data_IF_376829193355
#
_entry.id   IF_376829193355
#
_cell.length_a   1.000
_cell.length_b   1.000
_cell.length_c   1.000
_cell.angle_alpha   90.00
_cell.angle_beta   90.00
_cell.angle_gamma   90.00
#
_symmetry.space_group_name_H-M   'P 1'
#
loop_
_entity.id
_entity.type
_entity.pdbx_description
1 polymer ?
#
# COMPACT_ATOMS: atom_id res chain seq x y z
N UNK A 1 17.91 -7.41 5.78
CA UNK A 1 17.14 -6.53 6.43
C UNK A 1 16.06 -5.11 5.58
N UNK A 2 15.10 -5.07 5.15
CA UNK A 2 14.80 -4.06 4.77
C UNK A 2 14.02 -2.85 5.96
N UNK A 3 14.98 -1.69 5.03
CA UNK A 3 15.32 -0.68 5.98
C UNK A 3 13.97 0.50 5.51
N UNK A 4 13.52 0.78 7.19
CA UNK A 4 12.08 1.69 6.93
C UNK A 4 12.91 3.26 6.39
N UNK A 5 12.10 4.33 5.87
CA UNK A 5 13.06 4.87 5.17
C UNK A 5 11.41 6.25 5.38
N UNK A 6 12.11 7.13 6.51
CA UNK A 6 11.01 7.91 6.26
C UNK A 6 10.55 9.25 5.37
N UNK A 7 9.96 8.81 4.80
CA UNK A 7 9.54 10.06 3.51
C UNK A 7 9.17 11.44 3.88
N UNK A 8 8.77 11.20 4.94
CA UNK A 8 8.10 12.86 6.04
C UNK A 8 7.95 11.95 7.51
N UNK A 9 7.66 12.94 8.33
CA UNK A 9 7.66 13.03 9.69
C UNK A 9 6.29 11.79 10.07
N UNK A 10 5.55 12.31 9.23
CA UNK A 10 4.28 11.11 9.08
C UNK A 10 3.55 10.16 7.78
N UNK A 11 5.17 9.91 7.04
CA UNK A 11 5.22 8.63 5.90
C UNK A 11 6.26 8.00 6.27
N UNK A 12 6.38 6.69 6.36
CA UNK A 12 7.11 5.61 6.19
C UNK A 12 6.97 5.08 4.79
N UNK A 13 8.02 4.54 4.20
CA UNK A 13 7.79 4.07 3.02
C UNK A 13 9.23 2.81 3.01
N UNK A 14 8.43 1.53 3.23
CA UNK A 14 9.60 0.42 3.34
C UNK A 14 9.35 -0.42 1.72
N UNK A 15 10.62 -0.82 0.80
CA UNK A 15 10.72 -1.07 -0.47
C UNK A 15 10.53 -2.52 0.01
N UNK A 16 10.24 -3.33 -1.14
CA UNK A 16 10.68 -4.46 -1.29
C UNK A 16 10.59 -5.88 0.29
N UNK A 17 9.52 -5.47 0.75
CA UNK A 17 8.87 -5.76 2.07
C UNK A 17 9.10 -7.44 2.28
N UNK A 18 8.63 -8.34 1.32
CA UNK A 18 8.54 -9.31 1.25
C UNK A 18 9.59 -10.37 0.18
N UNK A 19 9.82 -11.12 0.63
CA UNK A 19 10.95 -12.05 -0.11
C UNK A 19 9.88 -12.63 -1.71
N UNK A 20 10.67 -12.82 -2.83
CA UNK A 20 10.40 -13.05 -4.14
C UNK A 20 9.41 -14.45 -3.64
N UNK A 21 9.65 -15.30 -3.15
CA UNK A 21 8.88 -16.46 -2.94
C UNK A 21 7.62 -16.05 -2.45
N UNK A 22 7.51 -15.70 -1.29
CA UNK A 22 6.33 -15.07 -0.35
C UNK A 22 5.13 -14.16 -1.30
N UNK A 23 5.95 -13.09 -1.89
CA UNK A 23 5.70 -12.41 -2.98
C UNK A 23 4.66 -13.30 -3.96
N UNK A 24 5.09 -14.12 -4.46
CA UNK A 24 4.47 -15.01 -5.75
C UNK A 24 3.32 -15.46 -5.05
N UNK A 25 3.71 -16.50 -3.83
CA UNK A 25 2.34 -17.31 -2.94
C UNK A 25 1.50 -16.28 -2.98
N UNK A 26 1.57 -14.96 -2.48
CA UNK A 26 0.40 -13.82 -2.05
C UNK A 26 0.13 -13.64 -3.33
N UNK A 27 0.73 -13.31 -4.51
CA UNK A 27 0.13 -13.22 -6.19
C UNK A 27 -0.75 -14.03 -6.76
N UNK A 28 -0.19 -15.58 -6.21
CA UNK A 28 -1.25 -16.86 -6.56
C UNK A 28 -2.35 -16.72 -5.53
N UNK A 29 -2.25 -16.40 -4.11
CA UNK A 29 -3.73 -16.51 -3.55
C UNK A 29 -4.37 -15.91 -4.05
N UNK A 30 -4.23 -14.39 -4.63
CA UNK A 30 -4.91 -13.05 -4.93
C UNK A 30 -5.83 -13.63 -6.05
N UNK A 31 -4.83 -14.27 -7.13
CA UNK A 31 -5.45 -14.57 -8.78
C UNK A 31 -6.32 -15.56 -8.33
N UNK A 32 -6.32 -16.52 -7.15
CA UNK A 32 -7.22 -17.66 -6.98
C UNK A 32 -8.59 -16.91 -6.34
N UNK A 33 -8.65 -15.64 -6.18
CA UNK A 33 -9.90 -15.53 -6.00
C UNK A 33 -11.12 -15.53 -6.61
N UNK A 34 -12.10 -16.03 -6.80
CA UNK A 34 -12.73 -16.11 -7.90
C UNK A 34 -13.87 -14.95 -7.56
N UNK A 35 -14.33 -14.45 -8.66
CA UNK A 35 -15.59 -13.66 -9.01
C UNK A 35 -16.57 -12.98 -8.35
N UNK A 36 -16.86 -14.01 -7.39
CA UNK A 36 -18.52 -14.57 -6.36
C UNK A 36 -17.93 -13.45 -4.95
N UNK A 37 -16.24 -14.33 -4.75
CA UNK A 37 -16.16 -12.99 -3.15
C UNK A 37 -15.83 -11.53 -3.59
N UNK A 38 -15.58 -11.38 -4.77
CA UNK A 38 -15.29 -9.80 -4.79
C UNK A 38 -16.30 -9.03 -4.61
N UNK A 39 -16.47 -7.77 -4.09
CA UNK A 39 -17.51 -6.83 -3.77
C UNK A 39 -17.22 -5.92 -4.77
N UNK A 40 -18.39 -4.84 -5.44
CA UNK A 40 -18.42 -3.59 -6.27
C UNK A 40 -18.64 -2.86 -5.53
N UNK A 41 -17.50 -1.78 -4.71
CA UNK A 41 -17.67 -0.38 -4.38
C UNK A 41 -17.32 0.43 -5.48
N UNK A 42 -18.27 1.54 -5.47
CA UNK A 42 -17.79 2.93 -6.10
C UNK A 42 -16.85 2.27 -7.77
N UNK A 43 -17.51 1.25 -8.50
CA UNK A 43 -16.73 0.67 -9.65
C UNK A 43 -15.00 -0.21 -9.31
N UNK A 44 -14.64 -0.26 -8.14
CA UNK A 44 -13.54 -1.33 -7.91
C UNK A 44 -14.09 -2.09 -7.08
N UNK A 45 -13.28 -3.51 -7.41
CA UNK A 45 -13.34 -4.69 -7.13
C UNK A 45 -12.95 -4.47 -5.25
N UNK A 46 -13.32 -5.22 -4.22
CA UNK A 46 -13.02 -4.81 -3.21
C UNK A 46 -13.57 -6.56 -2.55
N UNK A 47 -12.42 -6.73 -1.51
CA UNK A 47 -12.65 -7.58 -0.44
C UNK A 47 -12.01 -7.21 0.93
N UNK A 48 -13.08 -7.55 1.76
CA UNK A 48 -12.76 -7.63 3.55
C UNK A 48 -12.06 -8.52 3.73
N UNK A 49 -11.12 -8.60 4.55
CA UNK A 49 -10.17 -10.56 5.11
C UNK A 49 -9.85 -9.87 6.33
N UNK A 50 -10.06 -10.86 7.73
CA UNK A 50 -10.49 -10.77 8.79
C UNK A 50 -11.76 -10.63 9.66
N UNK A 51 -12.22 -9.57 8.90
CA UNK A 51 -13.59 -9.78 9.09
C UNK A 51 -14.37 -8.10 8.53
N UNK A 52 -15.13 -7.64 8.90
CA UNK A 52 -16.09 -6.39 8.23
C UNK A 52 -16.55 -5.32 9.07
N UNK A 53 -16.03 -4.35 8.91
CA UNK A 53 -16.62 -2.89 9.87
C UNK A 53 -17.88 -2.77 8.92
N UNK A 54 -19.07 -2.51 10.46
CA UNK A 54 -20.45 -1.79 10.53
C UNK A 54 -20.30 -0.50 10.22
N UNK A 55 -21.22 0.04 9.23
CA UNK A 55 -21.75 1.20 9.27
C UNK A 55 -21.61 2.12 10.57
N UNK A 56 -21.57 1.29 11.63
CA UNK A 56 -21.21 2.11 12.88
C UNK A 56 -19.63 2.55 13.60
N UNK A 57 -18.75 1.76 12.30
CA UNK A 57 -17.43 1.85 13.12
C UNK A 57 -16.67 -0.05 14.32
N UNK A 58 -17.89 -0.54 14.06
CA UNK A 58 -18.08 -1.81 15.12
C UNK A 58 -16.98 -2.90 13.90
N UNK A 59 -16.01 -2.98 14.29
CA UNK A 59 -15.22 -4.45 13.73
C UNK A 59 -16.06 -5.73 13.79
N UNK A 60 -16.66 -6.32 12.62
CA UNK A 60 -17.15 -7.96 13.22
C UNK A 60 -15.72 -8.48 12.64
N UNK A 61 -14.95 -9.60 13.45
CA UNK A 61 -14.13 -10.10 12.98
C UNK A 61 -14.54 -11.74 12.57
N UNK A 62 -13.97 -12.29 11.75
CA UNK A 62 -13.55 -13.90 11.55
C UNK A 62 -12.02 -13.97 11.20
N UNK A 63 -12.18 -15.38 11.34
CA UNK A 63 -10.84 -15.69 10.80
C UNK A 63 -10.40 -14.66 9.39
N UNK A 64 -8.32 -14.77 9.69
CA UNK A 64 -7.73 -13.96 8.70
C UNK A 64 -7.40 -15.58 7.65
N UNK A 65 -7.33 -15.13 6.50
CA UNK A 65 -6.72 -16.31 5.38
C UNK A 65 -5.14 -16.59 5.80
N UNK A 66 -4.86 -18.06 5.91
CA UNK A 66 -3.60 -18.19 6.57
C UNK A 66 -2.60 -17.61 5.43
N UNK A 67 -2.79 -17.29 4.35
CA UNK A 67 -2.02 -16.89 2.86
C UNK A 67 -1.06 -15.47 3.28
N UNK A 68 -2.48 -14.46 4.54
CA UNK A 68 -2.11 -13.49 5.24
C UNK A 68 -1.03 -13.28 5.85
N UNK A 69 -1.00 -14.56 6.54
CA UNK A 69 -0.31 -15.20 7.73
C UNK A 69 1.61 -14.19 7.68
N UNK A 70 2.39 -14.59 6.35
CA UNK A 70 3.63 -13.44 6.36
C UNK A 70 4.01 -12.46 6.20
N UNK A 71 2.82 -11.82 5.06
CA UNK A 71 2.53 -10.18 5.26
C UNK A 71 2.29 -9.32 6.75
N UNK A 72 1.64 -10.27 7.27
CA UNK A 72 1.30 -9.56 8.41
C UNK A 72 2.17 -9.78 9.84
N UNK A 73 3.22 -10.76 9.82
CA UNK A 73 3.89 -10.91 10.51
C UNK A 73 5.20 -9.95 10.28
N UNK A 74 5.11 -10.03 8.75
CA UNK A 74 6.04 -8.83 8.44
C UNK A 74 5.89 -7.30 8.69
N UNK A 75 4.56 -6.73 8.52
CA UNK A 75 4.00 -5.95 9.50
C UNK A 75 3.98 -5.54 10.54
N UNK A 76 4.24 -7.03 11.24
CA UNK A 76 4.34 -6.88 12.94
C UNK A 76 5.85 -6.67 13.31
N UNK A 77 6.64 -6.98 12.20
CA UNK A 77 8.56 -6.59 12.61
C UNK A 77 8.49 -5.13 12.65
N UNK A 78 7.99 -4.88 11.78
CA UNK A 78 8.23 -3.71 11.09
C UNK A 78 7.15 -2.30 12.06
N UNK A 79 6.42 -2.84 12.13
CA UNK A 79 4.92 -1.76 13.30
C UNK A 79 5.11 -2.05 14.41
N UNK A 80 5.21 -3.17 15.21
CA UNK A 80 4.92 -3.90 16.26
C UNK A 80 3.67 -4.20 16.61
N UNK A 81 2.71 -4.06 15.58
CA UNK A 81 1.50 -4.24 15.46
C UNK A 81 1.04 -5.56 14.29
N UNK A 82 0.25 -6.29 14.93
CA UNK A 82 0.02 -7.88 14.35
C UNK A 82 -1.20 -7.04 13.28
N UNK A 83 -1.64 -6.68 12.36
CA UNK A 83 -3.17 -6.73 11.69
C UNK A 83 -3.44 -7.83 11.98
N UNK A 84 -4.92 -7.49 12.32
CA UNK A 84 -6.39 -8.43 12.39
C UNK A 84 -7.28 -7.97 11.33
N UNK A 85 -7.35 -7.04 10.65
CA UNK A 85 -8.25 -6.48 9.26
C UNK A 85 -7.84 -6.02 8.20
N UNK A 86 -8.04 -6.45 6.87
CA UNK A 86 -7.34 -5.50 5.49
C UNK A 86 -8.47 -5.71 5.03
N UNK A 87 -8.30 -4.42 4.06
CA UNK A 87 -9.25 -4.48 2.58
C UNK A 87 -7.98 -4.67 1.58
N UNK A 88 -8.66 -5.53 0.72
CA UNK A 88 -8.20 -5.60 -0.27
C UNK A 88 -8.81 -4.82 -1.50
N UNK A 89 -8.17 -4.56 -2.31
CA UNK A 89 -8.52 -3.77 -4.04
C UNK A 89 -7.63 -4.45 -4.82
N UNK A 90 -8.86 -4.66 -6.03
CA UNK A 90 -8.04 -4.76 -7.53
C UNK A 90 -8.35 -3.28 -8.58
N UNK A 91 -7.31 -2.62 -8.36
CA UNK A 91 -7.75 -1.54 -9.54
C UNK A 91 -6.75 -1.80 -10.47
N UNK A 92 -7.92 -1.84 -11.48
CA UNK A 92 -7.90 -1.65 -12.63
C UNK A 92 -6.75 -0.69 -13.73
N UNK A 93 -6.14 -0.26 -14.12
CA UNK A 93 -5.76 0.48 -15.48
C UNK A 93 -6.91 1.93 -15.41
N UNK A 94 -6.29 2.62 -15.08
CA UNK A 94 -7.18 3.69 -15.08
C UNK A 94 -7.91 4.53 -14.27
N UNK A 95 -8.28 3.27 -13.14
CA UNK A 95 -9.14 3.35 -11.95
C UNK A 95 -8.00 4.32 -10.86
N UNK A 96 -8.79 5.09 -9.93
CA UNK A 96 -8.31 5.89 -8.84
C UNK A 96 -9.27 4.99 -7.32
N UNK A 97 -8.50 5.26 -6.61
CA UNK A 97 -9.52 4.51 -5.62
C UNK A 97 -9.09 5.64 -4.36
N UNK A 98 -10.38 6.12 -3.99
CA UNK A 98 -10.35 7.07 -2.92
C UNK A 98 -10.92 6.79 -1.61
N UNK A 99 -10.22 6.29 -0.55
CA UNK A 99 -10.96 6.17 0.85
C UNK A 99 -11.66 7.73 2.04
N UNK A 100 -11.84 7.42 2.64
CA UNK A 100 -12.18 8.07 3.85
C UNK A 100 -12.03 7.96 4.88
N UNK A 101 -11.60 6.96 5.58
CA UNK A 101 -11.47 6.12 7.03
C UNK A 101 -9.91 6.59 7.36
N UNK A 102 -10.40 8.00 8.49
CA UNK A 102 -9.06 8.70 9.38
C UNK A 102 -8.65 7.75 10.30
N UNK A 103 -7.33 6.45 10.13
CA UNK A 103 -6.52 6.13 10.87
C UNK A 103 -5.25 5.94 10.58
N UNK A 104 -4.42 5.40 11.54
CA UNK A 104 -2.92 5.06 11.23
C UNK A 104 -2.98 3.82 9.89
N UNK A 105 -2.54 4.08 8.65
CA UNK A 105 -3.15 2.91 7.86
C UNK A 105 -1.34 2.38 7.10
N UNK A 106 -1.01 1.00 7.07
CA UNK A 106 -0.28 0.11 6.63
C UNK A 106 -1.03 0.03 5.11
N UNK A 107 -0.12 0.52 4.35
CA UNK A 107 -0.76 0.27 2.55
C UNK A 107 0.45 -0.61 1.86
N UNK A 108 -0.11 -2.29 1.95
CA UNK A 108 0.75 -2.61 0.52
C UNK A 108 0.02 -3.23 -0.48
N UNK A 109 1.31 -2.55 -1.67
CA UNK A 109 1.37 -2.53 -3.35
C UNK A 109 1.75 -4.15 -3.62
N UNK A 110 0.82 -4.47 -4.69
CA UNK A 110 1.09 -5.69 -5.52
C UNK A 110 0.71 -5.43 -7.43
N UNK A 111 1.36 -6.28 -7.48
CA UNK A 111 1.18 -6.52 -8.91
C UNK A 111 1.52 -5.23 -10.03
N UNK A 112 1.52 -4.37 -9.60
CA UNK A 112 1.95 -3.02 -10.44
C UNK A 112 2.12 -2.33 -9.39
N UNK A 113 2.74 -1.31 -10.04
CA UNK A 113 3.01 0.45 -9.52
C UNK A 113 2.21 1.05 -9.60
N UNK A 114 1.40 1.86 -8.42
CA UNK A 114 0.66 2.55 -8.38
C UNK A 114 1.21 4.44 -7.77
N UNK A 115 0.18 5.14 -8.08
CA UNK A 115 0.85 6.62 -7.91
C UNK A 115 -0.50 6.65 -6.82
N UNK A 116 -0.01 7.18 -5.10
CA UNK A 116 -0.66 7.58 -4.27
C UNK A 116 -0.62 9.34 -3.75
N UNK A 117 -1.63 9.55 -3.82
CA UNK A 117 -1.88 10.69 -3.14
C UNK A 117 -2.12 10.79 -1.41
N UNK A 118 -1.26 11.32 -0.54
CA UNK A 118 -1.88 10.86 0.83
C UNK A 118 -2.43 12.59 1.28
N UNK A 119 -3.20 12.77 2.58
CA UNK A 119 -3.51 14.14 3.02
C UNK A 119 -2.77 14.60 4.01
N UNK A 120 -1.45 14.15 4.34
CA UNK A 120 -0.40 14.72 4.90
C UNK A 120 0.33 15.14 4.10
N UNK A 121 0.77 14.72 2.54
CA UNK A 121 1.25 15.52 1.77
C UNK A 121 0.77 15.79 -0.11
N UNK A 122 1.11 16.79 -0.17
CA UNK A 122 0.55 17.67 -1.02
C UNK A 122 1.29 16.62 -2.60
N UNK A 123 2.53 16.39 -2.56
CA UNK A 123 3.60 16.16 -3.39
C UNK A 123 3.55 14.30 -3.27
N UNK A 124 2.98 13.36 -4.57
CA UNK A 124 2.55 12.50 -5.02
C UNK A 124 3.98 11.61 -4.64
N UNK A 125 3.92 9.84 -3.93
CA UNK A 125 4.03 9.15 -3.99
C UNK A 125 3.87 8.16 -4.54
N UNK A 126 5.53 7.41 -5.50
CA UNK A 126 5.13 6.10 -6.39
C UNK A 126 5.44 5.07 -5.86
N UNK A 127 4.12 3.77 -5.24
CA UNK A 127 4.34 2.55 -4.87
C UNK A 127 4.48 2.15 -5.68
N UNK A 128 5.54 1.48 -5.60
CA UNK A 128 6.17 -0.03 -6.21
C UNK A 128 5.44 -0.91 -5.88
N UNK A 129 5.18 -2.42 -6.66
CA UNK A 129 4.79 -3.53 -6.13
C UNK A 129 5.99 -4.32 -5.17
N UNK A 130 5.55 -4.84 -4.19
CA UNK A 130 6.23 -5.50 -2.78
C UNK A 130 6.40 -4.15 -1.88
N UNK A 131 6.30 -3.11 -2.33
CA UNK A 131 6.02 -1.98 -1.39
C UNK A 131 5.24 -1.79 -0.21
N UNK A 132 5.34 -1.12 1.22
CA UNK A 132 4.82 -0.55 2.22
C UNK A 132 4.71 0.89 2.71
N UNK A 133 3.50 1.62 2.41
CA UNK A 133 3.62 2.78 2.72
C UNK A 133 2.79 3.12 4.25
N UNK A 134 2.54 3.64 5.35
CA UNK A 134 2.12 3.58 6.07
C UNK A 134 2.22 5.25 6.20
N UNK A 135 0.90 5.43 6.93
CA UNK A 135 0.49 7.02 6.96
C UNK A 135 -0.07 7.12 7.97
N UNK A 136 0.74 7.67 8.93
CA UNK A 136 0.75 8.48 10.40
C UNK A 136 -0.44 9.31 10.74
N UNK A 137 -1.85 8.89 11.21
CA UNK A 137 -2.50 9.73 11.59
C UNK A 137 -3.54 10.34 10.50
N UNK A 138 -3.28 9.84 9.12
CA UNK A 138 -3.59 10.21 7.83
C UNK A 138 -3.81 8.80 7.47
N UNK A 139 -5.55 8.95 6.38
CA UNK A 139 -5.99 7.38 6.24
C UNK A 139 -5.07 6.64 5.15
N UNK A 140 -5.62 5.71 4.69
CA UNK A 140 -4.99 5.15 3.61
C UNK A 140 -5.27 6.08 2.28
N UNK A 141 -4.05 5.92 1.86
CA UNK A 141 -3.55 6.86 0.34
C UNK A 141 -5.08 6.59 -0.53
N UNK A 142 -5.06 7.58 -1.05
CA UNK A 142 -6.09 7.88 -2.35
C UNK A 142 -5.11 7.37 -3.27
N UNK A 143 -5.28 6.47 -4.40
CA UNK A 143 -4.74 5.87 -5.65
C UNK A 143 -5.48 6.73 -6.41
N UNK A 144 -4.61 7.22 -7.25
CA UNK A 144 -5.13 8.60 -8.46
C UNK A 144 -4.47 8.14 -9.54
N UNK A 145 -5.90 7.95 -10.77
CA UNK A 145 -5.68 7.77 -11.63
C UNK A 145 -4.48 8.19 -12.38
N UNK A 146 -3.79 7.81 -13.09
CA UNK A 146 -3.14 8.17 -14.29
C UNK A 146 -2.37 9.69 -13.80
N UNK A 147 -2.04 9.60 -12.89
CA UNK A 147 -1.18 11.23 -12.23
C UNK A 147 0.23 10.88 -12.43
N UNK A 148 0.41 9.92 -12.27
CA UNK A 148 2.48 9.69 -12.72
C UNK A 148 2.88 8.74 -13.44
N UNK A 149 1.67 8.44 -14.59
CA UNK A 149 1.89 7.10 -15.49
C UNK A 149 2.96 7.49 -16.65
N UNK A 150 2.93 8.91 -16.53
CA UNK A 150 4.09 9.48 -17.83
C UNK A 150 4.60 10.93 -16.88
N UNK A 151 5.36 10.97 -17.49
CA UNK A 151 6.63 11.66 -16.57
C UNK A 151 7.22 12.44 -17.98
N UNK A 152 7.08 14.21 -18.14
CA UNK A 152 7.22 14.95 -19.35
C UNK A 152 8.27 16.33 -19.40
N UNK A 153 8.36 16.14 -18.33
CA UNK A 153 9.61 17.05 -17.60
C UNK A 153 10.39 16.73 -16.52
N UNK A 154 11.33 15.67 -16.77
CA UNK A 154 11.82 15.40 -15.41
C UNK A 154 12.76 16.40 -14.66
N UNK A 155 13.36 16.31 -13.81
CA UNK A 155 12.66 14.92 -12.98
C UNK A 155 11.14 14.94 -12.23
N UNK A 156 10.53 13.77 -12.48
CA UNK A 156 9.44 13.36 -11.37
C UNK A 156 9.49 13.83 -10.28
N UNK A 157 8.51 14.87 -9.72
CA UNK A 157 8.18 15.51 -8.29
C UNK A 157 7.39 14.32 -7.70
N UNK A 158 7.98 13.45 -7.19
CA UNK A 158 8.18 12.08 -6.20
C UNK A 158 8.04 12.25 -5.14
N UNK A 159 7.77 12.43 -4.03
CA UNK A 159 8.28 12.43 -2.23
C UNK A 159 9.37 11.28 -2.32
N UNK A 160 9.12 9.96 -2.67
CA UNK A 160 9.69 8.78 -2.65
C UNK A 160 10.86 8.53 -4.08
N UNK A 161 10.84 9.31 -4.73
CA UNK A 161 11.83 9.41 -5.92
C UNK A 161 13.54 8.70 -5.36
N UNK A 162 14.14 8.77 -4.58
CA UNK A 162 15.24 8.50 -4.19
C UNK A 162 15.35 7.12 -3.40
N UNK A 163 14.37 6.56 -3.08
CA UNK A 163 14.12 5.20 -2.39
C UNK A 163 13.35 4.10 -3.62
N UNK A 164 13.23 4.53 -4.41
CA UNK A 164 12.89 3.69 -6.10
C UNK A 164 13.54 2.36 -5.65
N UNK A 165 13.66 1.40 -6.21
CA UNK A 165 14.31 0.31 -6.27
C UNK A 165 14.26 -0.37 -8.00
N UNK A 166 12.92 -0.49 -8.62
CA UNK A 166 12.71 -0.97 -9.60
C UNK A 166 13.81 0.32 -10.89
N UNK A 167 14.67 -0.17 -11.89
CA UNK A 167 15.13 0.94 -12.67
C UNK A 167 14.30 1.11 -13.38
N UNK A 168 12.98 0.54 -13.89
CA UNK A 168 12.31 1.64 -14.54
C UNK A 168 11.20 2.89 -13.65
N UNK A 169 11.00 2.48 -12.53
CA UNK A 169 10.77 3.63 -11.33
C UNK A 169 11.95 4.89 -11.43
N UNK A 170 12.75 4.16 -11.20
CA UNK A 170 14.21 5.39 -11.24
C UNK A 170 14.20 5.75 -12.02
N UNK A 171 14.37 5.58 -13.31
CA UNK A 171 14.53 6.08 -14.50
C UNK A 171 13.68 7.12 -15.13
N UNK A 172 12.45 6.32 -14.76
CA UNK A 172 11.20 7.44 -14.60
C UNK A 172 11.16 8.59 -14.04
N UNK A 173 11.73 8.41 -12.50
CA UNK A 173 11.61 9.08 -11.44
C UNK A 173 12.81 10.57 -12.02
N UNK A 174 14.21 9.85 -12.65
CA UNK A 174 15.52 10.98 -12.76
C UNK A 174 15.05 11.46 -14.55
N UNK A 175 15.00 10.77 -15.46
CA UNK A 175 14.37 10.89 -16.85
C UNK A 175 13.38 11.17 -17.83
N UNK A 176 12.26 10.60 -16.87
CA UNK A 176 10.82 11.14 -17.27
C UNK A 176 10.86 9.89 -18.26
N UNK A 177 9.58 9.79 -19.35
CA UNK A 177 8.83 8.68 -19.94
C UNK A 177 7.65 7.86 -19.19
N UNK A 178 7.58 7.17 -19.49
CA UNK A 178 6.34 6.62 -19.08
C UNK A 178 6.47 4.91 -18.88
N UNK A 179 5.82 4.42 -17.27
CA UNK A 179 5.42 2.88 -16.70
C UNK A 179 4.38 2.43 -17.65
N UNK A 180 4.52 0.90 -17.71
CA UNK A 180 3.35 0.22 -18.39
C UNK A 180 2.19 0.27 -17.43
N UNK A 181 1.08 1.10 -17.58
CA UNK A 181 -0.33 0.48 -17.05
C UNK A 181 -0.63 -1.13 -17.26
N UNK A 182 -0.76 -1.82 -15.94
CA UNK A 182 -1.31 -2.83 -15.64
C UNK A 182 -2.22 -2.72 -14.42
N UNK A 183 -3.12 -4.00 -14.71
CA UNK A 183 -4.04 -4.27 -13.02
C UNK A 183 -3.30 -4.18 -11.60
N UNK A 184 -3.35 -3.78 -10.34
CA UNK A 184 -2.82 -3.79 -9.64
C UNK A 184 -3.72 -3.94 -8.31
N UNK A 185 -3.34 -4.16 -7.18
CA UNK A 185 -3.58 -4.44 -5.60
C UNK A 185 -2.73 -3.92 -4.81
N UNK A 186 -3.99 -3.51 -3.95
CA UNK A 186 -3.54 -2.70 -2.64
C UNK A 186 -4.52 -3.07 -1.77
N UNK A 187 -3.15 -3.47 -0.39
CA UNK A 187 -4.16 -4.04 0.56
C UNK A 187 -3.65 -3.12 1.69
N UNK A 188 -5.14 -2.57 2.25
CA UNK A 188 -4.83 -1.34 3.39
C UNK A 188 -5.77 -2.08 4.59
N UNK A 189 -4.59 -2.01 5.72
CA UNK A 189 -4.23 -2.27 7.21
C UNK A 189 -4.47 -0.94 8.21
N UNK A 190 -5.42 -1.35 8.79
CA UNK A 190 -6.18 0.25 9.40
C UNK A 190 -5.70 -0.15 11.12
N UNK A 191 -5.63 0.73 11.26
CA UNK A 191 -4.94 1.02 13.33
C UNK A 191 -3.80 0.52 13.65
N UNK A 192 -2.64 0.72 12.51
CA UNK A 192 -1.53 0.54 13.14
C UNK A 192 -0.47 1.26 14.32
N UNK A 193 -1.77 2.30 14.99
CA UNK A 193 -0.97 3.40 15.56
C UNK A 193 0.05 3.13 16.55
N UNK A 194 0.95 1.25 16.79
CA UNK A 194 2.13 1.93 17.42
C UNK A 194 3.34 2.56 17.12
N UNK A 195 3.24 2.13 15.32
CA UNK A 195 4.30 2.85 14.58
C UNK A 195 5.48 4.14 15.26
N UNK A 196 4.92 5.29 15.27
CA UNK A 196 5.56 6.54 15.32
C UNK A 196 6.48 6.21 16.76
N UNK A 197 5.75 5.55 17.67
CA UNK A 197 6.66 5.83 19.44
C UNK A 197 8.24 4.33 18.82
N UNK A 198 7.60 3.74 18.02
CA UNK A 198 8.31 2.34 17.79
C UNK A 198 9.58 3.14 16.93
N UNK A 199 9.39 3.87 15.83
CA UNK A 199 10.26 4.11 14.99
C UNK A 199 11.00 5.47 15.22
N UNK A 200 10.50 6.09 16.05
CA UNK A 200 11.26 7.28 17.21
C UNK A 200 11.87 6.80 18.21
N UNK A 201 11.87 5.95 19.05
CA UNK A 201 12.97 5.07 20.17
C UNK A 201 13.98 4.40 19.36
N UNK A 202 15.02 4.85 18.39
CA UNK A 202 15.98 5.05 18.42
C UNK A 202 16.71 5.93 18.84
N UNK A 203 16.34 7.06 18.94
CA UNK A 203 16.89 8.53 19.08
C UNK A 203 16.54 8.75 21.00
N UNK A 204 17.23 7.40 21.86
CA UNK A 204 17.13 8.25 23.23
C UNK A 204 18.46 8.43 23.16
#
# INVERSE_FOLDING_TARGET
>A
MNTANFVSDRLIYIPDLLSRHDLDGLLEAISAITERSWRYNDGYKHLFIGGQLTRTGKLIQSSTPAWMDTLYQRIEECTAVHPNYAELYAIQSGQGCAQGVKSTTATFTLGTHLVAQTDVSATPILLEPNSLLIVVDGGPPKIVPGCIDRVSSPPAHLLNSHLLKSPNCSRLARHGGHLTRSDGYVLNMYDIKRVTDAFKGVLG
#
